data_IF_361691319346
#
_entry.id   IF_361691319346
#
_cell.length_a   1.000
_cell.length_b   1.000
_cell.length_c   1.000
_cell.angle_alpha   90.00
_cell.angle_beta   90.00
_cell.angle_gamma   90.00
#
_symmetry.space_group_name_H-M   'P 1'
#
loop_
_entity.id
_entity.type
_entity.pdbx_description
1 polymer ?
#
# COMPACT_ATOMS: atom_id res chain seq x y z
N UNK A 1 -4.33 -8.59 -31.42
CA UNK A 1 -2.93 -7.64 -30.17
C UNK A 1 -3.61 -6.44 -30.39
N UNK A 2 -4.60 -6.11 -29.39
CA UNK A 2 -4.45 -4.67 -29.60
C UNK A 2 -5.82 -4.68 -28.12
N UNK A 3 -5.30 -5.51 -27.30
CA UNK A 3 -6.40 -5.22 -26.02
C UNK A 3 -5.67 -5.09 -24.71
N UNK A 4 -4.66 -4.73 -24.28
CA UNK A 4 -3.73 -4.25 -23.26
C UNK A 4 -3.86 -2.77 -22.51
N UNK A 5 -3.81 -1.95 -23.91
CA UNK A 5 -3.53 -0.48 -23.21
C UNK A 5 -4.78 0.25 -23.04
N UNK A 6 -6.14 -0.33 -22.75
CA UNK A 6 -7.35 0.42 -21.88
C UNK A 6 -7.21 -0.20 -21.05
N UNK A 7 -7.05 -1.25 -20.45
CA UNK A 7 -6.92 -1.90 -18.87
C UNK A 7 -5.68 -1.18 -18.04
N UNK A 8 -4.57 -0.56 -19.04
CA UNK A 8 -3.35 -0.20 -18.18
C UNK A 8 -3.68 1.86 -18.00
N UNK A 9 -4.04 2.31 -18.77
CA UNK A 9 -4.69 3.86 -18.12
C UNK A 9 -5.71 3.42 -17.21
N UNK A 10 -6.50 2.69 -17.00
CA UNK A 10 -7.10 2.69 -15.92
C UNK A 10 -6.87 2.32 -14.50
N UNK A 11 -6.05 1.22 -14.99
CA UNK A 11 -4.94 0.98 -13.52
C UNK A 11 -4.12 2.29 -12.50
N UNK A 12 -3.73 3.00 -14.02
CA UNK A 12 -2.56 4.28 -13.64
C UNK A 12 -3.68 4.83 -12.93
N UNK A 13 -4.65 5.16 -13.58
CA UNK A 13 -5.91 6.59 -13.14
C UNK A 13 -6.34 6.07 -11.28
N UNK A 14 -6.77 4.83 -11.17
CA UNK A 14 -6.91 3.97 -10.19
C UNK A 14 -5.76 4.42 -9.22
N UNK A 15 -4.85 3.75 -9.19
CA UNK A 15 -3.59 4.41 -8.61
C UNK A 15 -2.99 5.44 -8.02
N UNK A 16 -3.41 6.78 -9.10
CA UNK A 16 -3.25 8.07 -8.63
C UNK A 16 -4.53 8.60 -7.63
N UNK A 17 -5.58 7.71 -7.88
CA UNK A 17 -6.53 8.29 -7.39
C UNK A 17 -6.69 7.94 -5.71
N UNK A 18 -5.86 6.64 -5.51
CA UNK A 18 -5.46 6.01 -4.30
C UNK A 18 -4.22 6.83 -3.94
N UNK A 19 -3.52 7.61 -4.69
CA UNK A 19 -2.43 8.16 -3.96
C UNK A 19 -2.79 9.92 -3.75
N UNK A 20 -4.11 10.77 -4.35
CA UNK A 20 -4.62 11.52 -4.20
C UNK A 20 -5.29 11.78 -2.34
N UNK A 21 -4.84 11.27 -1.83
CA UNK A 21 -4.99 11.30 -0.66
C UNK A 21 -4.09 11.47 0.75
N UNK A 22 -3.58 12.73 1.49
CA UNK A 22 -2.73 12.92 2.00
C UNK A 22 -1.83 11.50 3.30
N UNK A 23 -3.19 10.91 3.61
CA UNK A 23 -3.04 9.71 4.80
C UNK A 23 -2.54 8.50 3.96
N UNK A 24 -3.57 8.38 2.97
CA UNK A 24 -2.50 7.10 2.10
C UNK A 24 -1.55 7.15 1.12
N UNK A 25 -0.89 8.52 0.93
CA UNK A 25 0.03 8.64 0.68
C UNK A 25 1.52 8.59 1.85
N UNK A 26 1.07 9.04 3.03
CA UNK A 26 1.78 8.98 3.91
C UNK A 26 1.91 7.53 4.54
N UNK A 27 0.99 6.57 4.62
CA UNK A 27 0.92 5.14 4.96
C UNK A 27 1.59 4.16 4.19
N UNK A 28 1.65 5.08 2.58
CA UNK A 28 2.90 4.18 2.02
C UNK A 28 4.03 4.52 2.12
N UNK A 29 4.10 5.84 2.43
CA UNK A 29 5.73 6.62 2.78
C UNK A 29 6.41 5.21 4.12
N UNK A 30 5.42 5.23 4.94
CA UNK A 30 5.46 4.55 6.03
C UNK A 30 6.00 3.07 5.76
N UNK A 31 5.35 2.61 4.64
CA UNK A 31 5.43 1.34 4.72
C UNK A 31 6.79 0.88 3.59
N UNK A 32 7.43 2.01 3.03
CA UNK A 32 8.68 2.02 2.58
C UNK A 32 10.11 1.52 3.65
N UNK A 33 10.33 1.64 4.53
CA UNK A 33 10.76 1.91 5.31
C UNK A 33 10.34 1.45 6.67
N UNK A 34 9.45 0.13 6.78
CA UNK A 34 8.86 -0.23 8.21
C UNK A 34 9.65 -0.10 9.58
N UNK A 35 10.79 -0.61 8.95
CA UNK A 35 11.60 -0.34 10.11
C UNK A 35 12.25 0.68 11.03
N UNK A 36 12.32 1.83 9.75
CA UNK A 36 12.49 2.97 10.41
C UNK A 36 11.30 3.84 10.96
N UNK A 37 9.67 3.39 10.92
CA UNK A 37 8.93 3.94 11.21
C UNK A 37 8.19 2.97 12.28
N UNK A 38 8.42 1.80 12.45
CA UNK A 38 7.30 1.09 12.99
C UNK A 38 8.84 0.62 14.41
N UNK A 39 8.96 1.00 15.59
CA UNK A 39 10.12 1.08 16.34
C UNK A 39 9.23 -0.15 17.48
N UNK A 40 8.13 -1.02 16.85
CA UNK A 40 8.09 -1.74 18.36
C UNK A 40 7.86 -3.23 17.68
N UNK A 41 8.27 -4.14 18.63
CA UNK A 41 8.94 -4.93 18.97
C UNK A 41 7.79 -6.09 17.73
N UNK A 42 8.06 -6.48 16.62
CA UNK A 42 7.32 -6.89 15.40
C UNK A 42 6.61 -8.05 16.61
N UNK A 43 4.87 -8.17 16.32
CA UNK A 43 4.21 -9.07 16.96
C UNK A 43 4.58 -10.96 15.84
N UNK A 44 5.21 -10.79 14.55
CA UNK A 44 5.84 -10.97 13.45
C UNK A 44 6.63 -10.73 12.21
N UNK A 45 7.55 -11.75 12.08
CA UNK A 45 8.65 -11.01 11.32
C UNK A 45 8.62 -10.12 9.99
N UNK A 46 8.55 -8.83 10.58
CA UNK A 46 8.23 -7.42 9.85
C UNK A 46 9.11 -7.69 8.30
N UNK A 47 10.09 -8.46 7.81
CA UNK A 47 10.55 -8.70 6.93
C UNK A 47 9.41 -9.56 6.13
N UNK A 48 9.03 -10.39 6.30
CA UNK A 48 8.08 -11.61 5.70
C UNK A 48 6.60 -11.10 5.45
N UNK A 49 6.22 -10.42 6.48
CA UNK A 49 4.39 -10.12 6.54
C UNK A 49 4.07 -8.71 6.65
N UNK A 50 4.89 -7.74 6.96
CA UNK A 50 4.67 -6.25 6.68
C UNK A 50 4.59 -5.83 7.95
N UNK A 51 3.94 -4.73 8.14
CA UNK A 51 3.26 -3.87 8.78
C UNK A 51 1.71 -4.02 9.54
N UNK A 52 1.63 -4.76 10.88
CA UNK A 52 0.08 -4.81 11.12
C UNK A 52 -0.82 -3.51 11.16
N UNK A 53 -2.08 -3.83 10.78
CA UNK A 53 -2.82 -2.80 10.98
C UNK A 53 -3.00 -1.71 12.34
N UNK A 54 -2.48 -2.58 13.40
CA UNK A 54 -3.13 -1.68 14.84
C UNK A 54 -1.83 -0.90 14.65
N UNK A 55 -0.64 -1.77 14.30
CA UNK A 55 0.32 -0.10 14.30
C UNK A 55 -0.03 0.78 13.41
N UNK A 56 -0.42 0.10 12.25
CA UNK A 56 -0.56 1.75 11.37
C UNK A 56 -1.73 2.47 12.00
N UNK A 57 -2.94 2.16 12.44
CA UNK A 57 -4.04 2.82 13.20
C UNK A 57 -2.93 3.85 14.45
N UNK A 58 -2.44 3.19 15.23
CA UNK A 58 -1.28 3.66 16.19
C UNK A 58 -0.47 5.07 16.05
N UNK A 59 -0.02 4.89 15.16
CA UNK A 59 0.98 5.77 14.17
C UNK A 59 0.00 6.54 13.65
N UNK A 60 -0.85 6.61 12.86
CA UNK A 60 -1.69 7.44 11.86
C UNK A 60 -2.51 8.17 12.80
N UNK A 61 -3.34 7.50 14.42
CA UNK A 61 -3.70 8.52 15.14
C UNK A 61 -5.37 9.07 14.87
N UNK A 62 -5.77 7.19 14.16
CA UNK A 62 -6.96 7.26 13.27
C UNK A 62 -7.67 5.88 13.77
N UNK A 63 -9.11 5.89 13.07
CA UNK A 63 -9.58 4.68 13.55
C UNK A 63 -9.23 3.29 12.81
N UNK A 64 -9.40 1.83 13.52
CA UNK A 64 -9.09 0.72 12.74
C UNK A 64 -9.77 0.72 11.28
N UNK A 65 -11.03 1.01 11.63
CA UNK A 65 -11.70 1.10 10.59
C UNK A 65 -11.57 1.96 9.17
N UNK A 66 -11.15 3.31 9.49
CA UNK A 66 -10.45 4.07 8.29
C UNK A 66 -8.87 3.78 7.94
N UNK A 67 -8.22 3.14 8.38
CA UNK A 67 -6.68 2.71 8.45
C UNK A 67 -7.28 1.23 7.48
N UNK A 68 -8.23 0.33 7.73
CA UNK A 68 -8.37 -0.56 6.84
C UNK A 68 -8.61 -0.45 5.48
N UNK A 69 -9.98 0.61 5.45
CA UNK A 69 -10.38 1.31 4.52
C UNK A 69 -9.38 1.70 3.34
N UNK A 70 -8.39 2.74 4.15
CA UNK A 70 -7.46 2.95 3.07
C UNK A 70 -6.17 2.02 2.31
N UNK A 71 -6.16 1.09 3.36
CA UNK A 71 -5.33 0.10 3.29
C UNK A 71 -6.19 -0.92 1.90
N UNK A 72 -7.28 -0.74 2.07
CA UNK A 72 -7.94 -2.21 1.16
C UNK A 72 -7.98 -0.99 -0.30
N UNK A 73 -8.15 0.51 -0.29
CA UNK A 73 -8.23 0.84 -1.70
C UNK A 73 -7.29 1.15 -2.44
N UNK A 74 -5.75 1.01 -0.72
CA UNK A 74 -4.24 0.47 -1.92
C UNK A 74 -4.11 -0.61 -2.49
N UNK A 75 -4.44 -1.56 -1.69
CA UNK A 75 -4.09 -2.99 -2.13
C UNK A 75 -5.39 -3.16 -3.50
N UNK A 76 -6.35 -2.17 -3.65
CA UNK A 76 -6.73 -2.26 -5.21
C UNK A 76 -6.03 -1.82 -6.14
N UNK A 77 -5.68 -0.68 -6.00
CA UNK A 77 -5.13 -0.04 -6.55
C UNK A 77 -3.61 -0.59 -7.15
N UNK A 78 -3.28 -2.09 -6.46
CA UNK A 78 -1.75 -2.83 -6.62
C UNK A 78 -0.53 -2.16 -5.78
N UNK A 79 -1.08 -1.19 -4.54
CA UNK A 79 0.48 -0.69 -4.37
C UNK A 79 0.67 -1.39 -2.82
N UNK A 80 0.06 -1.86 -2.32
CA UNK A 80 0.53 -2.66 -1.32
C UNK A 80 -0.30 -4.32 -1.27
N UNK A 81 0.33 -4.93 -0.76
CA UNK A 81 0.16 -6.81 -0.28
C UNK A 81 -0.50 -6.81 0.80
N UNK A 82 -1.42 -7.39 0.93
CA UNK A 82 -1.99 -7.64 2.35
C UNK A 82 -2.26 -9.37 2.70
N UNK A 83 -1.45 -9.51 3.88
CA UNK A 83 -0.90 -10.90 4.31
C UNK A 83 -1.65 -11.17 5.35
N UNK A 84 -2.57 -12.00 5.75
CA UNK A 84 -3.27 -12.28 6.97
C UNK A 84 -2.57 -12.94 7.73
N UNK A 85 -2.48 -12.91 8.66
CA UNK A 85 -1.43 -13.74 9.78
C UNK A 85 -1.90 -13.78 11.20
N UNK A 86 -2.68 -14.59 11.37
CA UNK A 86 -3.47 -15.11 12.35
C UNK A 86 -4.91 -14.48 12.65
N UNK A 87 -5.27 -13.29 13.72
CA UNK A 87 -5.96 -12.59 13.45
C UNK A 87 -5.97 -11.29 13.42
N UNK A 88 -4.68 -10.82 12.74
CA UNK A 88 -4.40 -9.80 12.21
C UNK A 88 -3.99 -9.35 10.90
N UNK A 89 -4.70 -8.73 10.10
CA UNK A 89 -4.12 -8.06 8.69
C UNK A 89 -2.80 -7.09 8.49
N UNK A 90 -1.89 -7.91 7.83
CA UNK A 90 -0.60 -7.19 8.03
C UNK A 90 -0.34 -6.64 6.12
N UNK A 91 0.32 -5.28 6.00
CA UNK A 91 0.49 -4.74 4.92
C UNK A 91 1.78 -4.36 4.71
N UNK A 92 2.36 -4.81 3.22
CA UNK A 92 3.61 -4.52 2.78
C UNK A 92 3.52 -4.10 1.21
N UNK A 93 4.75 -3.27 1.49
CA UNK A 93 4.37 -2.29 -0.25
C UNK A 93 4.80 -3.17 -1.24
N UNK A 94 4.06 -2.97 -2.53
CA UNK A 94 4.41 -4.00 -3.30
C UNK A 94 4.91 -3.24 -4.27
N UNK A 95 6.71 -3.48 -4.05
CA UNK A 95 7.98 -2.48 -4.86
C UNK A 95 7.43 -3.41 -6.62
N UNK A 96 7.47 -4.02 -6.78
CA UNK A 96 7.92 -4.85 -8.11
C UNK A 96 6.53 -3.72 -9.50
N UNK A 97 4.96 -3.67 -8.16
CA UNK A 97 4.20 -3.48 -9.35
C UNK A 97 3.80 -1.37 -9.01
N UNK A 98 4.66 -1.56 -8.09
CA UNK A 98 5.02 0.39 -8.00
C UNK A 98 5.79 0.37 -9.23
N UNK A 99 7.02 0.17 -9.28
CA UNK A 99 7.81 0.27 -9.94
C UNK A 99 7.18 0.12 -11.84
N UNK A 100 6.50 -1.01 -12.34
CA UNK A 100 5.48 -0.79 -13.19
C UNK A 100 4.42 0.61 -13.26
N UNK A 101 4.29 0.71 -12.34
CA UNK A 101 3.03 2.01 -12.35
C UNK A 101 3.77 3.14 -13.13
N UNK A 102 4.66 3.37 -12.24
CA UNK A 102 5.95 4.16 -12.50
C UNK A 102 6.68 4.44 -13.99
N UNK A 103 6.92 3.24 -14.04
CA UNK A 103 7.47 3.22 -15.69
C UNK A 103 6.54 3.15 -16.65
N UNK A 104 5.33 2.80 -16.36
CA UNK A 104 4.23 3.42 -17.36
C UNK A 104 3.85 4.87 -17.08
N UNK A 105 3.59 5.04 -16.19
CA UNK A 105 3.60 6.68 -15.91
C UNK A 105 4.43 7.73 -16.89
N UNK A 106 5.67 7.64 -16.78
CA UNK A 106 6.90 8.41 -17.36
C UNK A 106 7.10 7.77 -18.89
N UNK A 107 5.90 6.49 -19.83
CA UNK A 107 5.76 6.79 -21.06
C UNK A 107 4.98 7.36 -21.71
N UNK A 108 3.73 7.28 -20.74
CA UNK A 108 2.66 8.19 -20.93
C UNK A 108 2.51 9.67 -21.16
N UNK A 109 3.44 10.34 -20.19
CA UNK A 109 3.68 11.73 -19.96
C UNK A 109 4.64 12.18 -20.44
#
# INVERSE_FOLDING_TARGET
>A
MAESAGSTDLDLVTALRALANPVRLQLLYWLRDPERHFTQEPVADPVEVGVCVSHLQAKAGLAQSTVSAYMAELQRAGLVRATRVGKWTHYKRDEERIAQLVATLGRTL
#
